data_IF_486841729993
#
_entry.id   IF_486841729993
#
_cell.length_a   1.000
_cell.length_b   1.000
_cell.length_c   1.000
_cell.angle_alpha   90.00
_cell.angle_beta   90.00
_cell.angle_gamma   90.00
#
_symmetry.space_group_name_H-M   'P 1'
#
loop_
_entity.id
_entity.type
_entity.pdbx_description
1 polymer ?
#
# COMPACT_ATOMS: atom_id res chain seq x y z
N UNK A 1 -9.73 -9.17 0.68
CA UNK A 1 -10.27 -8.31 -0.18
C UNK A 1 -9.40 -6.82 -0.39
N UNK A 2 -8.27 -6.74 0.72
CA UNK A 2 -7.91 -5.15 -0.43
C UNK A 2 -7.13 -5.52 -1.56
N UNK A 3 -6.37 -6.55 -1.67
CA UNK A 3 -5.76 -6.52 -2.67
C UNK A 3 -6.23 -6.35 -3.86
N UNK A 4 -7.26 -7.04 -3.89
CA UNK A 4 -8.33 -7.27 -5.38
C UNK A 4 -8.66 -5.80 -5.59
N UNK A 5 -8.99 -4.95 -4.64
CA UNK A 5 -9.35 -3.83 -4.94
C UNK A 5 -7.89 -2.78 -5.46
N UNK A 6 -6.92 -3.22 -4.54
CA UNK A 6 -5.50 -1.97 -5.55
C UNK A 6 -5.22 -2.81 -6.69
N UNK A 7 -5.53 -4.02 -7.25
CA UNK A 7 -5.40 -4.62 -8.54
C UNK A 7 -6.70 -3.66 -9.21
N UNK A 8 -8.17 -3.38 -9.06
CA UNK A 8 -8.44 -2.94 -10.09
C UNK A 8 -8.61 -1.63 -9.91
N UNK A 9 -8.02 -0.89 -8.74
CA UNK A 9 -7.88 0.48 -8.99
C UNK A 9 -6.44 1.09 -9.63
N UNK A 10 -5.63 0.07 -9.53
CA UNK A 10 -4.32 0.32 -10.57
C UNK A 10 -4.45 0.42 -11.30
N UNK A 11 -5.29 -0.96 -12.09
CA UNK A 11 -5.51 -1.04 -13.55
C UNK A 11 -6.67 0.23 -13.85
N UNK A 12 -7.42 0.20 -13.66
CA UNK A 12 -8.43 1.55 -13.38
C UNK A 12 -7.86 3.09 -13.92
N UNK A 13 -6.95 3.42 -12.95
CA UNK A 13 -6.38 4.51 -12.80
C UNK A 13 -5.57 4.95 -13.87
N UNK A 14 -4.41 3.56 -14.06
CA UNK A 14 -3.77 3.97 -15.39
C UNK A 14 -3.97 3.70 -16.61
N UNK A 15 -4.93 3.04 -16.96
CA UNK A 15 -5.85 2.82 -18.36
C UNK A 15 -4.83 1.39 -18.75
N UNK A 16 -4.87 1.18 -20.21
CA UNK A 16 -4.82 -0.17 -20.72
C UNK A 16 -3.61 0.39 -22.52
N UNK A 17 -3.37 1.93 -21.97
CA UNK A 17 -2.51 2.33 -23.64
C UNK A 17 -1.40 1.88 -23.14
N UNK A 18 -0.60 0.84 -24.15
CA UNK A 18 0.70 0.23 -24.34
C UNK A 18 1.79 1.59 -24.35
N UNK A 19 1.51 3.12 -24.59
CA UNK A 19 2.40 3.94 -24.43
C UNK A 19 2.09 5.17 -23.03
N UNK A 20 0.89 5.51 -23.38
CA UNK A 20 0.83 6.30 -22.14
C UNK A 20 -0.51 6.03 -20.94
N UNK A 21 -0.43 6.17 -19.87
CA UNK A 21 -1.22 6.12 -18.36
C UNK A 21 -1.85 7.25 -18.60
N UNK A 22 -2.83 7.12 -17.91
CA UNK A 22 -3.99 7.90 -17.95
C UNK A 22 -3.84 8.99 -16.85
N UNK A 23 -3.42 8.15 -15.64
CA UNK A 23 -2.60 8.47 -14.13
C UNK A 23 -1.98 7.55 -13.60
N UNK A 24 -0.64 8.04 -12.90
CA UNK A 24 0.17 6.89 -12.61
C UNK A 24 -0.43 6.47 -11.52
N UNK A 25 -0.83 5.01 -10.89
CA UNK A 25 -1.09 4.31 -9.81
C UNK A 25 -0.07 4.70 -8.66
N UNK A 26 -0.36 4.35 -6.92
CA UNK A 26 0.51 4.15 -6.37
C UNK A 26 -0.16 3.81 -5.02
N UNK A 27 0.52 2.53 -4.27
CA UNK A 27 0.61 2.20 -3.02
C UNK A 27 1.04 2.45 -2.15
N UNK A 28 0.24 2.70 -0.97
CA UNK A 28 0.63 3.56 -0.10
C UNK A 28 -0.30 2.90 1.13
N UNK A 29 0.04 3.14 2.61
CA UNK A 29 1.53 3.08 3.08
C UNK A 29 2.13 2.25 3.25
N UNK A 30 3.30 2.20 2.84
CA UNK A 30 4.21 1.32 2.85
C UNK A 30 5.15 1.39 4.13
N UNK A 31 4.93 0.42 5.00
CA UNK A 31 3.70 -0.40 5.07
C UNK A 31 3.67 -0.47 7.50
N UNK A 32 2.82 -1.59 7.72
CA UNK A 32 2.44 -1.25 8.73
C UNK A 32 1.51 0.00 9.49
N UNK A 33 1.11 0.82 8.36
CA UNK A 33 0.40 1.83 8.81
C UNK A 33 -1.11 1.67 9.49
N UNK A 34 -0.74 0.80 10.60
CA UNK A 34 -2.38 0.84 11.27
C UNK A 34 -2.66 1.05 12.21
N UNK A 35 -1.45 1.74 12.65
CA UNK A 35 -1.04 2.41 14.72
C UNK A 35 -2.12 3.70 14.51
N UNK A 36 -1.98 4.52 16.08
CA UNK A 36 -3.02 5.39 16.18
C UNK A 36 -2.68 6.94 14.67
N UNK A 37 -3.30 7.63 14.54
CA UNK A 37 -3.29 8.98 13.63
C UNK A 37 -2.77 9.31 14.69
N UNK A 38 -2.92 9.84 16.40
CA UNK A 38 -2.47 11.27 16.85
C UNK A 38 -2.35 10.80 18.88
N UNK A 39 -3.41 9.81 18.79
CA UNK A 39 -3.88 8.75 20.07
C UNK A 39 -3.92 7.56 20.30
N UNK A 40 -3.02 6.77 21.32
CA UNK A 40 -2.17 7.48 21.88
C UNK A 40 -0.71 7.82 21.44
N UNK A 41 -0.14 7.88 20.52
CA UNK A 41 0.97 8.10 19.87
C UNK A 41 0.11 8.93 18.44
N UNK A 42 0.92 9.62 17.70
CA UNK A 42 1.62 10.62 16.72
C UNK A 42 1.82 9.34 15.54
N UNK A 43 1.22 9.49 14.74
CA UNK A 43 1.56 8.45 13.77
C UNK A 43 3.18 9.10 12.92
N UNK A 44 3.82 10.18 13.04
CA UNK A 44 5.22 10.47 12.89
C UNK A 44 5.79 10.04 13.34
N UNK A 45 5.73 9.71 14.34
CA UNK A 45 6.57 8.70 15.74
C UNK A 45 6.09 7.35 16.05
N UNK A 46 4.97 6.97 15.69
CA UNK A 46 4.55 5.47 16.32
C UNK A 46 5.24 4.47 15.62
N UNK A 47 6.03 3.77 16.72
CA UNK A 47 6.63 2.53 16.86
C UNK A 47 6.03 1.15 16.54
N UNK A 48 5.63 0.52 14.88
CA UNK A 48 5.18 -0.52 14.89
C UNK A 48 5.99 -1.74 15.19
N UNK A 49 5.16 -2.45 16.22
CA UNK A 49 6.06 -4.00 16.98
C UNK A 49 5.13 -4.62 16.22
N UNK A 50 5.32 -5.25 14.91
CA UNK A 50 4.84 -6.51 14.56
C UNK A 50 5.50 -8.04 14.28
N UNK A 51 5.03 -9.39 14.52
CA UNK A 51 5.40 -10.69 14.47
C UNK A 51 5.67 -10.73 12.71
N UNK A 52 7.00 -11.40 12.55
CA UNK A 52 7.25 -11.90 11.20
C UNK A 52 6.17 -12.60 10.29
N UNK A 53 4.93 -13.13 10.75
CA UNK A 53 3.98 -13.77 10.62
C UNK A 53 3.02 -13.46 10.12
N UNK A 54 2.77 -11.89 11.04
CA UNK A 54 2.13 -10.57 10.60
C UNK A 54 1.98 -9.84 9.15
N UNK A 55 3.29 -9.52 9.58
CA UNK A 55 4.09 -9.13 8.49
C UNK A 55 3.85 -9.52 7.20
N UNK A 56 4.25 -10.79 7.15
CA UNK A 56 3.95 -11.68 5.85
C UNK A 56 2.42 -11.93 5.45
N UNK A 57 1.77 -12.37 6.51
CA UNK A 57 0.23 -12.92 6.13
C UNK A 57 -0.71 -11.82 6.26
N UNK A 58 -0.49 -10.12 6.74
CA UNK A 58 -1.61 -9.68 7.05
C UNK A 58 -1.28 -8.53 6.09
N UNK A 59 0.11 -7.80 6.57
CA UNK A 59 0.01 -6.61 6.04
C UNK A 59 1.30 -6.45 4.81
N UNK A 60 1.93 -7.67 4.13
CA UNK A 60 2.18 -7.47 2.71
C UNK A 60 1.65 -7.69 1.46
N UNK A 61 0.18 -8.95 1.55
CA UNK A 61 -0.15 -9.35 1.14
C UNK A 61 -0.94 -8.23 -0.04
N UNK A 62 -1.07 -7.24 0.31
CA UNK A 62 -2.11 -6.30 -0.34
C UNK A 62 -1.25 -5.43 -0.93
N UNK A 63 0.02 -5.15 -0.64
CA UNK A 63 1.14 -4.80 -1.58
C UNK A 63 1.91 -5.22 -2.51
N UNK A 64 2.00 -6.53 -2.26
CA UNK A 64 2.35 -7.87 -3.46
C UNK A 64 1.52 -7.68 -4.66
N UNK A 65 -0.03 -7.49 -4.36
CA UNK A 65 -0.84 -8.03 -5.03
C UNK A 65 -0.74 -6.21 -6.10
N UNK A 66 -0.69 -5.25 -5.32
CA UNK A 66 -0.75 -3.83 -5.87
C UNK A 66 0.44 -3.68 -6.77
N UNK A 67 1.63 -4.09 -6.59
CA UNK A 67 3.24 -4.37 -7.13
C UNK A 67 2.77 -5.06 -8.38
N UNK A 68 1.94 -6.08 -7.97
CA UNK A 68 1.50 -7.03 -9.77
C UNK A 68 0.69 -6.69 -10.52
N UNK A 69 0.22 -5.39 -10.18
CA UNK A 69 -0.80 -4.97 -10.93
C UNK A 69 -0.16 -3.68 -11.63
N UNK A 70 1.25 -3.63 -11.45
CA UNK A 70 1.87 -2.81 -12.50
C UNK A 70 1.45 -1.37 -11.95
N UNK A 71 1.73 -0.85 -10.47
CA UNK A 71 1.92 0.42 -10.05
C UNK A 71 3.14 0.71 -10.25
N UNK A 72 3.08 2.40 -10.45
CA UNK A 72 4.27 2.54 -10.73
C UNK A 72 5.07 3.50 -9.51
N UNK A 73 4.46 3.79 -8.68
CA UNK A 73 4.94 4.30 -6.91
C UNK A 73 4.55 3.27 -5.82
N UNK A 74 5.57 3.42 -4.70
CA UNK A 74 5.43 3.54 -3.11
C UNK A 74 5.66 4.04 -2.64
N UNK A 75 4.53 4.47 -1.51
CA UNK A 75 4.45 5.45 -0.94
C UNK A 75 5.16 5.09 0.26
N UNK A 76 6.06 5.44 1.23
CA UNK A 76 6.69 4.51 2.47
C UNK A 76 5.19 5.02 3.99
N UNK A 77 5.32 4.52 4.67
CA UNK A 77 4.71 5.18 5.95
C UNK A 77 5.54 6.04 7.20
N UNK A 78 4.87 6.84 7.76
CA UNK A 78 5.54 7.52 8.76
C UNK A 78 6.41 6.92 9.55
N UNK A 79 5.45 6.14 10.15
CA UNK A 79 5.87 4.86 11.34
C UNK A 79 7.34 4.71 11.08
#
# INVERSE_FOLDING_TARGET
MNGKLAESYINGLQGNDSRFVQATGGCKHFDVHGGPEDIPSSRFSFDAQVSERDWRMTFLPAFRQCVRAGTFSVMCSYN
#
